data_IF_625371679040
#
_entry.id   IF_625371679040
#
_cell.length_a   1.000
_cell.length_b   1.000
_cell.length_c   1.000
_cell.angle_alpha   90.00
_cell.angle_beta   90.00
_cell.angle_gamma   90.00
#
_symmetry.space_group_name_H-M   'P 1'
#
loop_
_entity.id
_entity.type
_entity.pdbx_description
1 polymer ?
#
# COMPACT_ATOMS: atom_id res chain seq x y z
N UNK A 1 -11.42 15.11 -8.50
CA UNK A 1 -11.53 15.40 -6.89
C UNK A 1 -10.98 13.78 -6.49
N UNK A 2 -9.72 13.24 -5.52
CA UNK A 2 -9.96 12.28 -4.69
C UNK A 2 -10.96 12.98 -3.33
N UNK A 3 -11.95 11.39 -3.69
CA UNK A 3 -13.03 11.63 -3.14
C UNK A 3 -12.26 10.58 -1.78
N UNK A 4 -12.34 11.48 -0.44
CA UNK A 4 -11.46 10.77 0.74
C UNK A 4 -12.21 9.44 0.98
N UNK A 5 -11.10 8.56 1.38
CA UNK A 5 -11.55 7.49 2.28
C UNK A 5 -12.57 7.51 3.17
N UNK A 6 -12.60 8.75 3.99
CA UNK A 6 -13.54 9.13 5.21
C UNK A 6 -15.08 9.54 4.76
N UNK A 7 -15.17 9.76 3.65
CA UNK A 7 -16.74 9.77 3.36
C UNK A 7 -17.47 8.52 2.44
N UNK A 8 -16.22 7.90 1.88
CA UNK A 8 -16.41 6.19 1.35
C UNK A 8 -17.33 5.44 2.33
N UNK A 9 -18.07 4.06 1.83
CA UNK A 9 -18.88 3.14 2.85
C UNK A 9 -17.38 1.99 3.35
N UNK A 10 -17.34 2.19 4.26
CA UNK A 10 -16.39 1.84 5.24
C UNK A 10 -16.77 0.42 5.46
N UNK A 11 -15.23 -0.90 4.97
CA UNK A 11 -15.72 -2.11 5.75
C UNK A 11 -14.27 -2.23 6.39
N UNK A 12 -14.02 -3.58 7.50
CA UNK A 12 -12.95 -4.08 7.71
C UNK A 12 -12.41 -4.74 7.01
N UNK A 13 -11.34 -5.38 7.35
CA UNK A 13 -10.66 -6.32 6.49
C UNK A 13 -11.29 -7.98 6.34
N UNK A 14 -11.92 -8.02 7.46
CA UNK A 14 -12.68 -9.53 7.83
C UNK A 14 -13.46 -9.10 6.83
N UNK A 15 -14.19 -8.58 6.81
CA UNK A 15 -15.69 -8.21 6.12
C UNK A 15 -15.35 -8.46 4.66
N UNK A 16 -14.00 -7.56 4.04
CA UNK A 16 -13.95 -7.52 2.94
C UNK A 16 -13.33 -9.12 2.22
N UNK A 17 -12.84 -10.07 3.37
CA UNK A 17 -12.29 -10.83 2.58
C UNK A 17 -13.19 -12.18 2.80
N UNK A 18 -14.60 -12.11 3.93
CA UNK A 18 -15.45 -12.66 4.00
C UNK A 18 -16.58 -12.13 1.97
N UNK A 19 -16.88 -11.19 1.86
CA UNK A 19 -17.34 -10.43 0.64
C UNK A 19 -16.98 -11.24 -0.66
N UNK A 20 -15.14 -11.29 -0.42
CA UNK A 20 -14.73 -11.33 -1.91
C UNK A 20 -14.74 -13.27 -1.47
N UNK A 21 -14.71 -14.01 -0.64
CA UNK A 21 -14.02 -15.28 -0.32
C UNK A 21 -13.24 -15.55 -0.35
N UNK A 22 -12.48 -15.12 0.52
CA UNK A 22 -10.56 -14.78 0.47
C UNK A 22 -10.10 -14.87 1.91
N UNK A 23 -9.33 -15.00 1.93
CA UNK A 23 -8.42 -15.59 3.43
C UNK A 23 -8.59 -13.88 4.25
N UNK A 24 -8.14 -13.51 5.24
CA UNK A 24 -7.71 -12.64 5.84
C UNK A 24 -6.31 -11.70 5.55
N UNK A 25 -5.36 -12.64 5.99
CA UNK A 25 -4.68 -12.14 5.27
C UNK A 25 -3.82 -12.03 3.86
N UNK A 26 -4.88 -12.41 3.35
CA UNK A 26 -4.79 -12.21 1.84
C UNK A 26 -5.19 -10.37 1.88
N UNK A 27 -6.33 -10.21 2.24
CA UNK A 27 -6.71 -8.65 2.56
C UNK A 27 -5.28 -7.79 2.94
N UNK A 28 -4.78 -8.24 4.32
CA UNK A 28 -3.58 -7.64 4.66
C UNK A 28 -2.35 -7.55 3.42
N UNK A 29 -1.82 -8.69 3.06
CA UNK A 29 -1.43 -8.47 1.87
C UNK A 29 -1.69 -7.01 0.84
N UNK A 30 -2.42 -7.24 0.73
CA UNK A 30 -3.17 -6.23 -0.75
C UNK A 30 -2.73 -5.11 -0.18
N UNK A 31 -3.37 -4.46 0.97
CA UNK A 31 -3.16 -3.41 1.83
C UNK A 31 -1.65 -3.15 2.30
N UNK A 32 -0.25 -4.12 2.51
CA UNK A 32 0.90 -3.96 3.00
C UNK A 32 1.91 -3.66 1.87
N UNK A 33 1.73 -4.98 0.87
CA UNK A 33 2.36 -5.30 -0.04
C UNK A 33 2.07 -5.25 -1.18
N UNK A 34 0.70 -4.88 -1.49
CA UNK A 34 0.52 -5.19 -2.59
C UNK A 34 -0.05 -5.99 -3.58
N UNK A 35 -0.43 -6.15 -4.92
CA UNK A 35 0.18 -7.06 -5.77
C UNK A 35 0.22 -6.71 -7.16
N UNK A 36 1.06 -7.39 -8.20
CA UNK A 36 1.29 -6.76 -9.28
C UNK A 36 1.70 -5.09 -9.65
N UNK A 37 2.29 -4.74 -8.34
CA UNK A 37 2.74 -3.18 -7.94
C UNK A 37 0.90 -2.26 -7.78
N UNK A 38 0.41 -2.96 -7.58
CA UNK A 38 -0.76 -1.68 -6.96
C UNK A 38 -1.36 -2.59 -5.45
N UNK A 39 -0.99 -1.32 -4.73
CA UNK A 39 -1.71 -1.66 -3.04
C UNK A 39 -3.00 -1.25 -3.06
N UNK A 40 -3.51 -1.52 -1.85
CA UNK A 40 -5.28 -1.69 -1.45
C UNK A 40 -5.33 -0.48 -0.57
N UNK A 41 -5.82 0.50 -0.71
CA UNK A 41 -6.00 1.77 -0.58
C UNK A 41 -6.81 1.69 1.24
N UNK A 42 -6.07 2.05 2.41
CA UNK A 42 -6.64 1.78 3.79
C UNK A 42 -6.55 2.97 4.78
N UNK A 43 -6.88 2.76 5.57
CA UNK A 43 -6.87 3.70 6.78
C UNK A 43 -7.10 2.73 7.93
N UNK A 44 -6.70 2.82 9.21
CA UNK A 44 -6.30 3.01 10.73
C UNK A 44 -6.79 3.85 12.00
N UNK A 45 -7.97 2.79 12.30
CA UNK A 45 -8.45 3.78 13.33
C UNK A 45 -8.44 2.81 14.09
N UNK A 46 -7.99 3.39 15.63
CA UNK A 46 -8.23 2.84 16.88
C UNK A 46 -7.67 1.32 16.97
N UNK A 47 -6.22 1.26 16.06
CA UNK A 47 -5.30 -0.47 15.80
C UNK A 47 -6.22 -0.92 14.87
N UNK A 48 -7.52 -0.87 14.39
CA UNK A 48 -8.03 -1.56 13.68
C UNK A 48 -8.11 -0.88 11.99
N UNK A 49 -7.92 -1.76 10.79
CA UNK A 49 -7.80 -1.38 9.62
C UNK A 49 -9.24 -1.53 9.34
N UNK A 50 -9.24 -0.25 7.91
CA UNK A 50 -10.45 -0.44 7.43
C UNK A 50 -10.05 -0.02 5.75
N UNK A 51 -11.18 -0.77 4.93
CA UNK A 51 -11.17 -0.19 3.62
C UNK A 51 -12.25 0.38 3.35
N UNK A 52 -12.24 0.78 1.77
CA UNK A 52 -13.65 1.38 1.37
C UNK A 52 -14.09 0.06 0.27
N UNK A 53 -15.29 0.23 -0.18
CA UNK A 53 -15.28 -0.47 -1.52
C UNK A 53 -15.07 0.32 -2.53
N UNK A 54 -14.93 1.75 -2.47
CA UNK A 54 -14.49 2.27 -3.82
C UNK A 54 -13.32 2.08 -4.11
N UNK A 55 -12.14 2.35 -2.89
CA UNK A 55 -11.04 1.31 -2.75
C UNK A 55 -10.72 0.35 -3.51
N UNK A 56 -11.22 -0.77 -3.06
CA UNK A 56 -11.41 -2.00 -3.72
C UNK A 56 -11.63 -2.30 -4.80
N UNK A 57 -12.46 -1.35 -5.84
CA UNK A 57 -13.28 -1.53 -6.99
C UNK A 57 -11.67 -0.65 -7.32
N UNK A 58 -11.10 0.43 -7.21
CA UNK A 58 -10.08 0.96 -7.71
C UNK A 58 -9.18 -0.03 -7.70
N UNK A 59 -8.74 -1.15 -7.16
CA UNK A 59 -7.81 -1.97 -6.86
C UNK A 59 -7.64 -2.86 -7.43
N UNK A 60 -9.12 -3.30 -7.41
CA UNK A 60 -9.41 -4.60 -8.79
C UNK A 60 -9.12 -4.01 -10.21
N UNK A 61 -9.61 -2.84 -10.72
CA UNK A 61 -9.29 -2.24 -12.01
C UNK A 61 -7.70 -2.36 -11.98
N UNK A 62 -7.46 -1.58 -11.29
CA UNK A 62 -5.74 -1.61 -11.59
C UNK A 62 -5.11 -2.76 -11.63
N UNK A 63 -5.00 -3.69 -11.11
CA UNK A 63 -4.63 -4.90 -10.60
C UNK A 63 -5.21 -5.83 -11.64
N UNK A 64 -6.50 -6.14 -12.18
CA UNK A 64 -6.61 -6.28 -13.27
C UNK A 64 -6.33 -5.79 -14.77
N UNK A 65 -5.90 -4.54 -14.75
CA UNK A 65 -4.85 -3.94 -16.04
C UNK A 65 -3.23 -4.07 -16.01
N UNK A 66 -3.17 -4.19 -14.91
CA UNK A 66 -1.61 -4.58 -14.53
C UNK A 66 -1.38 -5.92 -15.31
N UNK A 67 -2.69 -6.95 -14.73
CA UNK A 67 -2.18 -8.48 -15.56
C UNK A 67 -2.56 -8.47 -16.61
N UNK A 68 -3.66 -7.85 -17.62
CA UNK A 68 -3.35 -7.86 -18.83
C UNK A 68 -2.45 -6.87 -19.66
N UNK A 69 -1.59 -6.22 -18.54
CA UNK A 69 -0.76 -5.68 -19.66
C UNK A 69 -0.78 -4.17 -19.89
N UNK A 70 -1.78 -3.45 -20.06
CA UNK A 70 -3.17 -2.55 -20.14
C UNK A 70 -2.05 -1.47 -20.11
N UNK A 71 -1.77 -1.51 -18.27
CA UNK A 71 -1.57 -0.12 -17.31
C UNK A 71 -0.35 -0.57 -17.63
N UNK A 72 0.38 1.18 -17.69
CA UNK A 72 1.86 1.75 -17.43
C UNK A 72 1.88 1.55 -15.85
N UNK A 73 2.98 0.57 -15.45
CA UNK A 73 3.58 0.35 -14.53
C UNK A 73 4.08 1.84 -13.65
N UNK A 74 3.39 2.47 -12.89
CA UNK A 74 3.99 3.41 -11.79
C UNK A 74 4.86 2.63 -10.82
N UNK A 75 6.00 2.83 -10.40
CA UNK A 75 6.72 1.94 -9.54
C UNK A 75 6.02 2.33 -7.91
N UNK A 76 4.97 1.16 -7.33
CA UNK A 76 4.96 1.70 -6.13
C UNK A 76 5.92 2.13 -5.16
N UNK A 77 5.82 3.42 -4.54
CA UNK A 77 6.83 3.65 -3.09
C UNK A 77 6.39 3.02 -1.97
N UNK A 78 6.75 2.11 -2.22
CA UNK A 78 6.37 0.71 -0.80
C UNK A 78 7.69 1.33 -0.38
N UNK A 79 7.45 2.12 0.89
CA UNK A 79 8.83 2.12 1.73
C UNK A 79 8.92 0.85 2.80
N UNK A 80 9.73 -0.53 2.05
CA UNK A 80 9.76 -1.36 2.98
C UNK A 80 10.70 -0.95 3.96
N UNK A 81 10.76 -1.84 5.42
CA UNK A 81 11.62 -1.54 6.30
C UNK A 81 13.20 -1.87 5.60
N UNK A 82 12.96 -2.76 4.75
CA UNK A 82 14.93 -2.31 4.16
C UNK A 82 14.98 -1.09 3.37
N UNK A 83 14.21 -0.83 2.40
CA UNK A 83 14.17 0.69 1.93
C UNK A 83 14.43 1.61 2.91
N UNK A 84 14.18 1.54 4.32
CA UNK A 84 14.12 2.43 5.56
C UNK A 84 15.35 2.79 5.89
N UNK A 85 16.03 1.03 6.15
CA UNK A 85 17.25 0.98 6.67
C UNK A 85 18.68 1.18 5.83
N UNK A 86 18.22 1.15 4.53
CA UNK A 86 19.05 1.95 3.64
C UNK A 86 19.28 3.22 3.30
N UNK A 87 18.14 3.50 3.26
CA UNK A 87 17.84 5.19 3.40
C UNK A 87 18.85 5.65 4.61
N UNK A 88 18.14 5.37 5.59
CA UNK A 88 19.17 5.63 7.11
C UNK A 88 20.75 5.52 7.17
N UNK A 89 21.08 4.33 6.19
CA UNK A 89 22.13 4.28 5.80
C UNK A 89 22.81 5.00 5.62
N UNK A 90 22.49 5.05 4.26
CA UNK A 90 22.82 6.55 3.19
C UNK A 90 22.97 7.77 4.04
N UNK A 91 22.09 8.20 4.89
CA UNK A 91 22.13 9.43 5.38
C UNK A 91 23.05 9.54 6.93
N UNK A 92 23.33 7.91 7.48
CA UNK A 92 24.86 8.60 8.33
C UNK A 92 26.06 8.15 8.05
N UNK A 93 25.92 7.54 6.75
CA UNK A 93 27.53 7.74 5.93
C UNK A 93 27.73 9.13 5.25
N UNK A 94 26.48 9.94 5.02
CA UNK A 94 26.52 11.22 4.60
C UNK A 94 27.05 12.47 5.56
N UNK A 95 26.59 11.92 6.67
CA UNK A 95 27.12 12.33 8.11
C UNK A 95 28.33 12.28 8.65
N UNK A 96 29.06 11.12 8.34
CA UNK A 96 29.99 10.58 8.68
C UNK A 96 31.10 11.30 7.31
N UNK A 97 30.79 11.35 6.66
CA UNK A 97 31.45 12.56 4.97
C UNK A 97 31.51 14.05 5.62
N UNK A 98 30.48 14.48 5.70
CA UNK A 98 30.02 15.63 6.00
C UNK A 98 31.13 15.80 7.66
N UNK A 99 31.15 15.14 8.47
CA UNK A 99 31.67 15.44 9.55
C UNK A 99 33.33 15.31 9.23
N UNK A 100 34.04 14.10 9.04
CA UNK A 100 35.21 14.10 7.81
C UNK A 100 36.24 15.27 7.13
N UNK A 101 35.06 16.39 6.75
CA UNK A 101 35.38 17.20 5.97
C UNK A 101 35.64 17.15 4.62
N UNK A 102 35.06 16.01 4.14
CA UNK A 102 35.65 15.11 2.27
C UNK A 102 34.47 15.56 1.68
#
# INVERSE_FOLDING_TARGET
MRDGLLSEQRMSFAELARHQSVSTPTVWRWSKRGVRGVQLESIAIGGRRYTTWEAYARFVERTTAAATGTARVVPSTSTSQASRRRAAAIAAAEAELRDAGV
#
